data_IF_927450562353
#
_entry.id   IF_927450562353
#
_cell.length_a   1.000
_cell.length_b   1.000
_cell.length_c   1.000
_cell.angle_alpha   90.00
_cell.angle_beta   90.00
_cell.angle_gamma   90.00
#
_symmetry.space_group_name_H-M   'P 1'
#
loop_
_entity.id
_entity.type
_entity.pdbx_description
1 polymer ?
#
# COMPACT_ATOMS: atom_id res chain seq x y z
N UNK A 1 21.21 -6.00 -17.65
CA UNK A 1 21.87 -5.28 -16.06
C UNK A 1 20.47 -5.14 -14.93
N UNK A 2 19.81 -5.66 -14.27
CA UNK A 2 18.79 -5.35 -13.70
C UNK A 2 18.63 -4.56 -12.56
N UNK A 3 17.58 -3.64 -12.37
CA UNK A 3 17.67 -2.49 -11.35
C UNK A 3 16.37 -2.98 -10.78
N UNK A 4 16.69 -2.17 -9.56
CA UNK A 4 14.70 -2.07 -8.48
C UNK A 4 15.39 -0.52 -8.46
N UNK A 5 13.75 -0.07 -8.34
CA UNK A 5 13.32 1.19 -7.74
C UNK A 5 12.14 0.88 -6.69
N UNK A 6 12.64 1.95 -5.33
CA UNK A 6 11.98 2.29 -4.80
C UNK A 6 10.87 3.01 -5.28
N UNK A 7 9.21 3.04 -5.17
CA UNK A 7 8.51 3.53 -5.87
C UNK A 7 7.28 4.48 -4.65
N UNK A 8 7.07 5.52 -4.50
CA UNK A 8 6.15 6.45 -3.56
C UNK A 8 5.16 7.12 -4.77
N UNK A 9 3.85 6.96 -4.10
CA UNK A 9 2.78 7.64 -4.94
C UNK A 9 1.59 8.02 -4.25
N UNK A 10 1.00 9.12 -4.71
CA UNK A 10 -0.64 9.22 -3.90
C UNK A 10 -1.80 8.79 -5.27
N UNK A 11 -2.35 7.45 -4.91
CA UNK A 11 -2.92 6.86 -5.62
C UNK A 11 -4.68 7.46 -5.70
N UNK A 12 -4.82 8.73 -5.48
CA UNK A 12 -6.42 8.80 -5.40
C UNK A 12 -6.98 9.21 -6.97
N UNK A 13 -6.08 9.67 -7.67
CA UNK A 13 -6.44 10.05 -9.28
C UNK A 13 -6.11 8.97 -10.04
N UNK A 14 -6.00 7.68 -9.90
CA UNK A 14 -5.32 6.47 -10.15
C UNK A 14 -6.54 5.44 -10.25
N UNK A 15 -6.69 4.69 -11.26
CA UNK A 15 -7.25 3.30 -11.64
C UNK A 15 -6.69 2.26 -10.93
N UNK A 16 -5.69 2.09 -9.93
CA UNK A 16 -4.80 1.56 -9.59
C UNK A 16 -3.65 1.10 -10.29
N UNK A 17 -2.74 0.47 -9.32
CA UNK A 17 -1.58 0.06 -9.90
C UNK A 17 -1.20 -0.38 -11.46
N UNK A 18 -1.87 -1.28 -11.33
CA UNK A 18 -1.58 -2.56 -12.82
C UNK A 18 -1.82 -1.54 -13.92
N UNK A 19 -1.29 -1.28 -15.35
CA UNK A 19 -1.96 -0.98 -16.40
C UNK A 19 -3.39 -1.60 -16.78
N UNK A 20 -4.18 -0.77 -17.29
CA UNK A 20 -5.11 -1.26 -18.27
C UNK A 20 -5.54 -0.43 -19.24
N UNK A 21 -6.85 -1.00 -20.35
CA UNK A 21 -6.90 0.10 -20.91
C UNK A 21 -7.88 1.19 -20.93
N UNK A 22 -7.78 2.05 -21.81
CA UNK A 22 -8.32 3.45 -21.49
C UNK A 22 -8.29 4.31 -20.08
N UNK A 23 -7.47 3.78 -19.12
CA UNK A 23 -7.63 4.24 -17.95
C UNK A 23 -5.85 5.07 -17.48
N UNK A 24 -5.96 5.87 -16.59
CA UNK A 24 -4.71 6.08 -15.81
C UNK A 24 -4.39 5.37 -14.73
N UNK A 25 -3.10 4.60 -14.64
CA UNK A 25 -2.97 3.94 -13.84
C UNK A 25 -1.20 4.38 -13.31
N UNK A 26 -0.56 3.47 -12.14
CA UNK A 26 0.67 4.34 -11.95
C UNK A 26 1.46 3.00 -12.74
N UNK A 27 1.60 2.14 -12.88
CA UNK A 27 2.50 1.44 -13.99
C UNK A 27 2.08 1.71 -15.24
N UNK A 28 1.31 2.80 -15.87
CA UNK A 28 1.33 3.34 -17.06
C UNK A 28 1.80 3.91 -17.26
N UNK A 29 1.97 5.12 -16.18
CA UNK A 29 2.75 6.22 -16.15
C UNK A 29 4.46 5.81 -15.95
N UNK A 30 4.95 4.80 -15.25
CA UNK A 30 5.99 4.39 -14.73
C UNK A 30 6.63 3.65 -16.19
N UNK A 31 5.22 2.87 -17.36
CA UNK A 31 6.37 2.81 -18.01
C UNK A 31 6.49 3.96 -19.25
N UNK A 32 5.73 4.78 -19.51
CA UNK A 32 5.73 5.89 -20.09
C UNK A 32 7.05 6.93 -19.89
N UNK A 33 7.70 7.16 -18.63
CA UNK A 33 8.69 7.88 -18.21
C UNK A 33 9.66 6.80 -18.35
N UNK A 34 9.75 5.86 -17.92
CA UNK A 34 11.06 4.63 -17.97
C UNK A 34 11.26 4.70 -20.12
N UNK A 35 10.62 4.56 -20.81
CA UNK A 35 10.59 4.74 -21.97
C UNK A 35 10.96 5.67 -22.52
N UNK A 36 10.45 7.35 -22.10
CA UNK A 36 10.58 8.64 -22.54
C UNK A 36 12.38 8.58 -22.12
N UNK A 37 12.55 8.37 -21.16
CA UNK A 37 14.37 8.17 -20.79
C UNK A 37 14.86 6.95 -21.16
N UNK A 38 14.33 6.40 -22.55
CA UNK A 38 15.30 4.96 -22.94
C UNK A 38 16.01 4.27 -22.19
N UNK A 39 15.48 3.96 -20.82
CA UNK A 39 16.02 3.04 -19.96
C UNK A 39 15.40 1.84 -20.08
N UNK A 40 13.73 1.49 -20.75
CA UNK A 40 13.64 0.54 -21.36
C UNK A 40 12.78 0.71 -22.83
N UNK A 41 12.60 -0.39 -23.68
CA UNK A 41 11.92 -0.17 -24.78
C UNK A 41 10.89 -0.71 -24.57
N UNK A 42 10.40 -1.69 -23.86
CA UNK A 42 9.38 -2.50 -23.51
C UNK A 42 9.13 -3.23 -22.52
N UNK A 43 8.56 -3.06 -21.69
CA UNK A 43 8.39 -3.59 -20.74
C UNK A 43 7.91 -5.09 -20.50
N UNK A 44 7.93 -6.22 -21.26
CA UNK A 44 7.91 -7.09 -21.47
C UNK A 44 8.95 -7.72 -21.47
N UNK A 45 9.89 -7.14 -23.07
CA UNK A 45 11.36 -7.54 -23.22
C UNK A 45 12.56 -6.92 -22.08
N UNK A 46 11.81 -6.02 -20.86
CA UNK A 46 12.95 -5.18 -20.50
C UNK A 46 12.74 -6.14 -18.64
N UNK A 47 11.88 -7.41 -19.02
CA UNK A 47 11.48 -8.86 -17.83
C UNK A 47 10.73 -7.54 -16.59
N UNK A 48 9.87 -6.19 -16.63
CA UNK A 48 9.39 -5.85 -15.82
C UNK A 48 8.27 -6.68 -14.96
N UNK A 49 8.85 -6.40 -13.51
CA UNK A 49 7.96 -7.08 -12.26
C UNK A 49 8.04 -5.56 -11.34
N UNK A 50 6.27 -6.06 -10.38
CA UNK A 50 6.07 -5.31 -9.44
C UNK A 50 5.99 -6.05 -7.86
N UNK A 51 7.01 -5.52 -7.02
CA UNK A 51 5.88 -6.56 -6.15
C UNK A 51 4.75 -6.74 -5.43
N UNK A 52 3.91 -5.81 -5.60
CA UNK A 52 2.75 -5.82 -5.57
C UNK A 52 1.65 -5.19 -6.26
N UNK A 53 0.28 -5.70 -6.11
CA UNK A 53 -0.04 -4.30 -7.21
C UNK A 53 -1.35 -3.73 -5.84
N UNK A 54 -1.79 -2.40 -5.92
CA UNK A 54 -2.56 -1.87 -5.75
C UNK A 54 -3.94 -1.22 -6.03
N UNK A 55 -5.17 -1.36 -5.24
CA UNK A 55 -6.06 -0.94 -5.98
C UNK A 55 -6.49 0.26 -6.35
N UNK A 56 -7.34 0.84 -7.06
CA UNK A 56 -7.82 2.40 -7.32
C UNK A 56 -8.00 2.90 -6.00
N UNK A 57 -7.50 4.35 -6.04
CA UNK A 57 -7.26 5.06 -4.63
C UNK A 57 -6.12 4.68 -3.54
N UNK A 58 -5.57 3.74 -3.74
CA UNK A 58 -4.28 3.28 -2.82
C UNK A 58 -3.34 3.97 -3.09
N UNK A 59 -2.48 4.81 -2.02
CA UNK A 59 -1.36 4.60 -1.84
C UNK A 59 0.03 3.97 -2.00
N UNK A 60 1.46 4.57 -2.20
CA UNK A 60 2.52 3.94 -1.48
C UNK A 60 3.49 4.47 -1.23
N UNK A 61 4.46 4.09 -0.50
CA UNK A 61 5.59 4.76 -0.22
C UNK A 61 7.16 3.80 -0.41
N UNK A 62 6.30 2.34 -0.74
CA UNK A 62 7.88 1.52 -0.65
C UNK A 62 7.34 0.72 -2.25
N UNK A 63 6.37 1.09 -2.95
CA UNK A 63 6.20 0.05 -3.79
C UNK A 63 7.44 -0.72 -4.58
N UNK A 64 7.95 -1.77 -4.86
CA UNK A 64 9.23 -1.84 -5.34
C UNK A 64 8.57 -2.69 -7.30
N UNK A 65 9.60 -2.21 -8.09
CA UNK A 65 9.33 -2.49 -8.99
C UNK A 65 10.95 -3.00 -9.71
N UNK A 66 11.16 -3.93 -10.73
CA UNK A 66 12.29 -4.40 -11.17
C UNK A 66 12.39 -4.52 -12.68
N UNK A 67 13.37 -4.32 -13.53
CA UNK A 67 13.29 -3.89 -14.39
C UNK A 67 14.83 -4.40 -15.15
N UNK A 68 15.25 -5.48 -16.25
CA UNK A 68 16.07 -4.88 -17.15
C UNK A 68 16.44 -3.92 -17.67
N UNK A 69 17.80 -3.20 -18.32
CA UNK A 69 18.07 -1.96 -18.74
C UNK A 69 19.63 -2.40 -19.50
N UNK A 70 19.70 -1.51 -20.68
CA UNK A 70 21.28 -1.70 -21.20
C UNK A 70 21.77 -0.08 -20.72
N UNK A 71 21.16 0.38 -20.24
CA UNK A 71 21.49 2.44 -19.72
C UNK A 71 21.58 2.40 -17.95
N UNK A 72 21.91 1.24 -17.34
CA UNK A 72 21.95 1.29 -15.50
C UNK A 72 22.67 2.73 -15.18
N UNK A 73 23.27 3.29 -15.67
CA UNK A 73 23.98 4.53 -14.96
C UNK A 73 22.86 5.96 -15.24
N UNK A 74 21.62 5.71 -16.00
CA UNK A 74 21.05 6.88 -16.37
C UNK A 74 19.46 6.37 -15.06
N UNK A 75 19.68 5.35 -14.62
CA UNK A 75 18.05 4.59 -13.55
C UNK A 75 18.49 5.83 -12.45
N UNK A 76 18.74 6.78 -12.37
CA UNK A 76 18.67 7.53 -11.47
C UNK A 76 16.90 8.21 -10.79
N UNK A 77 16.86 8.06 -9.33
CA UNK A 77 15.01 8.86 -8.65
C UNK A 77 14.84 9.92 -9.54
N UNK A 78 16.18 10.83 -9.13
CA UNK A 78 15.80 12.03 -9.67
C UNK A 78 15.58 12.41 -11.07
N UNK A 79 16.11 11.60 -12.10
CA UNK A 79 15.71 11.69 -13.18
C UNK A 79 14.67 11.13 -13.91
N UNK A 80 14.14 10.00 -13.61
CA UNK A 80 13.02 9.20 -13.31
C UNK A 80 11.69 9.95 -13.16
N UNK A 81 11.75 10.88 -11.58
CA UNK A 81 10.95 11.94 -10.90
C UNK A 81 10.49 12.97 -12.53
N UNK A 82 11.25 13.14 -13.19
CA UNK A 82 11.42 14.36 -13.86
C UNK A 82 10.33 14.62 -15.00
N UNK A 83 10.18 13.10 -15.52
CA UNK A 83 9.14 12.30 -16.69
C UNK A 83 8.01 12.06 -15.77
N UNK A 84 8.00 11.71 -14.75
CA UNK A 84 6.99 11.23 -13.68
C UNK A 84 5.66 12.23 -13.41
N UNK A 85 4.39 12.02 -12.99
CA UNK A 85 3.49 13.27 -12.76
C UNK A 85 3.97 13.34 -11.27
N UNK A 86 3.46 14.44 -10.97
CA UNK A 86 3.41 15.12 -9.58
C UNK A 86 3.34 14.18 -8.28
N UNK A 87 2.19 13.63 -8.84
CA UNK A 87 2.18 12.67 -7.54
C UNK A 87 2.82 11.03 -7.71
N UNK A 88 3.80 10.78 -8.17
CA UNK A 88 4.41 9.76 -8.62
C UNK A 88 5.85 9.70 -8.39
N UNK A 89 6.89 9.74 -7.43
CA UNK A 89 8.41 9.01 -7.62
C UNK A 89 9.13 7.80 -7.24
N UNK A 90 9.97 7.94 -7.83
CA UNK A 90 10.97 7.14 -7.57
C UNK A 90 12.18 7.94 -6.33
N UNK A 91 12.55 7.12 -5.04
CA UNK A 91 12.81 7.82 -4.42
C UNK A 91 14.33 6.80 -3.73
N UNK A 92 14.75 5.93 -4.55
CA UNK A 92 15.60 4.83 -3.96
C UNK A 92 16.01 3.72 -4.91
N UNK A 93 17.03 3.50 -5.70
CA UNK A 93 17.30 2.46 -6.76
C UNK A 93 18.16 1.21 -6.09
N UNK A 94 18.34 0.10 -6.50
CA UNK A 94 19.52 -0.97 -6.26
C UNK A 94 19.90 -1.68 -7.28
N UNK A 95 21.28 -2.10 -7.95
CA UNK A 95 21.37 -2.89 -8.59
C UNK A 95 21.03 -4.42 -7.75
N UNK A 96 20.68 -5.41 -8.62
CA UNK A 96 19.79 -6.59 -8.02
C UNK A 96 20.44 -8.11 -9.27
N UNK A 97 20.58 -8.93 -8.33
CA UNK A 97 20.35 -10.30 -9.50
C UNK A 97 19.85 -10.34 -10.60
N UNK A 98 20.30 -10.81 -11.39
CA UNK A 98 19.38 -10.79 -12.96
C UNK A 98 18.25 -12.12 -12.83
N UNK A 99 17.93 -12.60 -11.49
CA UNK A 99 17.13 -13.70 -11.53
C UNK A 99 15.96 -12.70 -10.49
N UNK A 100 16.07 -11.62 -9.97
CA UNK A 100 15.22 -11.24 -9.17
C UNK A 100 14.02 -10.64 -9.04
N UNK A 101 13.46 -11.58 -8.34
CA UNK A 101 11.73 -10.80 -8.91
C UNK A 101 11.24 -10.17 -7.67
N UNK A 102 10.65 -9.16 -7.61
CA UNK A 102 10.94 -8.65 -6.28
C UNK A 102 9.33 -9.17 -5.64
N UNK A 103 8.53 -9.97 -6.72
CA UNK A 103 6.97 -10.44 -6.21
C UNK A 103 7.30 -11.91 -5.44
N UNK A 104 8.64 -12.43 -5.88
CA UNK A 104 8.48 -13.75 -4.98
C UNK A 104 9.80 -13.66 -4.49
N UNK A 105 10.38 -12.97 -4.00
CA UNK A 105 11.75 -12.78 -3.12
C UNK A 105 11.23 -11.87 -2.05
N UNK A 106 10.45 -11.05 -2.24
CA UNK A 106 9.78 -10.73 -0.74
C UNK A 106 9.76 -11.74 0.42
N UNK A 107 10.42 -10.98 1.41
CA UNK A 107 10.12 -12.05 3.05
C UNK A 107 8.86 -11.39 3.50
N UNK A 108 8.38 -9.89 3.37
CA UNK A 108 7.02 -9.67 4.17
C UNK A 108 6.52 -8.22 3.60
N UNK A 109 5.43 -7.85 3.80
CA UNK A 109 4.88 -6.59 3.37
C UNK A 109 4.31 -5.80 4.21
N UNK A 110 4.30 -4.71 4.12
CA UNK A 110 4.47 -4.02 5.53
C UNK A 110 2.83 -2.64 4.75
N UNK A 111 1.59 -2.72 5.11
CA UNK A 111 0.75 -1.75 4.79
C UNK A 111 0.42 -1.00 6.49
N UNK A 112 0.05 0.38 6.24
CA UNK A 112 -0.57 1.09 6.92
C UNK A 112 -1.96 1.24 6.15
N UNK A 113 -3.00 1.61 7.28
CA UNK A 113 -4.75 1.51 7.32
C UNK A 113 -4.71 2.71 8.22
N UNK A 114 -4.97 3.80 7.93
CA UNK A 114 -5.62 5.20 8.68
C UNK A 114 -7.46 5.50 8.45
N UNK A 115 -8.06 5.22 9.83
CA UNK A 115 -9.23 5.72 9.43
C UNK A 115 -10.00 6.54 10.77
N UNK A 116 -10.85 7.46 10.06
CA UNK A 116 -11.70 8.31 11.34
C UNK A 116 -12.66 8.00 12.04
N UNK A 117 -12.18 7.97 13.58
CA UNK A 117 -13.54 7.76 13.98
C UNK A 117 -13.24 7.51 15.76
N UNK A 118 -14.57 7.10 16.98
CA UNK A 118 -14.00 6.86 18.11
C UNK A 118 -14.29 5.01 18.15
N UNK A 119 -12.93 5.12 18.65
CA UNK A 119 -12.61 3.38 19.08
C UNK A 119 -12.05 3.37 20.46
N UNK A 120 -12.78 1.88 20.98
CA UNK A 120 -11.90 1.24 22.04
C UNK A 120 -10.70 0.94 21.74
N UNK A 121 -9.88 1.32 22.21
CA UNK A 121 -8.11 1.59 22.52
C UNK A 121 -8.23 -0.24 22.84
N UNK A 122 -8.72 -0.95 23.97
CA UNK A 122 -8.27 -2.08 24.67
C UNK A 122 -8.92 -2.86 24.12
N UNK A 123 -10.00 -2.82 23.30
CA UNK A 123 -11.02 -3.55 22.18
C UNK A 123 -10.17 -4.35 20.54
N UNK A 124 -9.25 -2.86 20.40
CA UNK A 124 -8.67 -2.90 19.21
C UNK A 124 -7.54 -3.45 19.34
N UNK A 125 -6.23 -3.93 20.87
CA UNK A 125 -5.62 -4.33 21.29
C UNK A 125 -5.98 -5.47 21.05
N UNK A 126 -7.14 -6.20 21.33
CA UNK A 126 -7.56 -7.81 22.19
C UNK A 126 -7.52 -8.52 20.38
N UNK A 127 -8.25 -7.78 19.14
CA UNK A 127 -8.82 -7.89 17.98
C UNK A 127 -7.42 -8.14 17.56
N UNK A 128 -6.47 -7.00 17.60
CA UNK A 128 -5.04 -6.93 16.87
C UNK A 128 -4.43 -8.44 17.54
N UNK A 129 -4.28 -9.00 18.69
CA UNK A 129 -4.04 -10.15 18.82
C UNK A 129 -4.27 -11.35 18.43
N UNK A 130 -5.20 -11.43 18.17
CA UNK A 130 -6.34 -12.90 17.70
C UNK A 130 -6.21 -12.58 16.27
N UNK A 131 -5.62 -11.20 15.29
CA UNK A 131 -5.04 -11.75 13.97
C UNK A 131 -3.67 -11.79 13.38
N UNK A 132 -2.94 -11.55 14.66
CA UNK A 132 -1.58 -12.35 14.22
C UNK A 132 -1.34 -13.38 14.33
N UNK A 133 -0.72 -14.25 13.74
CA UNK A 133 -0.31 -15.61 13.49
C UNK A 133 -0.77 -16.13 12.21
N UNK A 134 -0.88 -17.13 11.84
CA UNK A 134 -1.35 -18.11 10.13
C UNK A 134 -2.46 -18.24 10.77
N UNK A 135 -3.49 -17.46 9.68
CA UNK A 135 -4.85 -18.20 9.43
C UNK A 135 -5.68 -18.14 8.55
N UNK A 136 -6.44 -18.51 8.43
CA UNK A 136 -7.14 -18.71 6.79
C UNK A 136 -8.09 -17.33 6.51
N UNK A 137 -7.17 -16.56 5.86
CA UNK A 137 -8.32 -15.04 5.85
C UNK A 137 -8.90 -14.97 4.27
N UNK A 138 -10.23 -16.17 4.01
CA UNK A 138 -10.77 -16.38 3.26
C UNK A 138 -12.14 -15.17 3.45
N UNK A 139 -12.79 -15.13 4.74
CA UNK A 139 -13.35 -14.48 4.59
C UNK A 139 -13.03 -12.92 4.79
N UNK A 140 -11.59 -12.64 4.93
CA UNK A 140 -10.95 -11.50 4.65
C UNK A 140 -10.56 -10.71 3.26
N UNK A 141 -10.81 -11.95 2.65
CA UNK A 141 -10.48 -11.64 0.94
C UNK A 141 -11.67 -11.45 -0.20
N UNK A 142 -11.77 -10.97 -1.50
CA UNK A 142 -12.41 -11.50 -2.22
C UNK A 142 -11.53 -12.52 -3.24
N UNK A 143 -12.30 -13.85 -3.29
CA UNK A 143 -12.11 -15.05 -3.52
C UNK A 143 -10.83 -14.97 -4.51
N UNK A 144 -10.07 -15.55 -4.72
CA UNK A 144 -8.93 -15.95 -5.92
C UNK A 144 -8.74 -17.61 -6.01
N UNK A 145 -9.12 -17.56 -7.22
CA UNK A 145 -9.35 -19.38 -7.33
C UNK A 145 -7.75 -20.03 -7.49
N UNK A 146 -6.61 -19.23 -7.67
CA UNK A 146 -5.58 -19.25 -7.85
C UNK A 146 -4.52 -19.19 -6.44
N UNK A 147 -5.12 -18.26 -5.45
CA UNK A 147 -4.22 -17.93 -4.57
C UNK A 147 -4.57 -18.50 -2.97
N UNK A 148 -4.00 -19.78 -2.46
CA UNK A 148 -3.61 -19.72 -1.13
C UNK A 148 -4.67 -18.40 -0.43
N UNK A 149 -5.57 -18.83 0.42
CA UNK A 149 -6.30 -17.68 1.58
C UNK A 149 -5.42 -17.63 2.81
N UNK A 150 -4.60 -18.66 3.16
CA UNK A 150 -3.96 -18.89 4.20
C UNK A 150 -2.63 -18.06 4.36
N UNK A 151 -2.45 -16.55 5.59
CA UNK A 151 -1.37 -15.96 5.40
C UNK A 151 -0.83 -16.07 6.90
N UNK A 152 0.42 -15.57 6.79
CA UNK A 152 1.44 -15.63 8.49
C UNK A 152 1.50 -14.03 8.23
N UNK A 153 0.66 -13.65 9.22
CA UNK A 153 0.63 -11.91 10.08
C UNK A 153 1.69 -12.02 11.02
N UNK A 154 2.82 -11.53 10.39
CA UNK A 154 4.37 -11.27 11.48
C UNK A 154 3.97 -10.42 12.68
N UNK A 155 3.23 -9.13 11.93
CA UNK A 155 3.28 -7.88 13.22
C UNK A 155 2.23 -7.17 12.77
N UNK A 156 1.28 -7.10 13.67
CA UNK A 156 0.57 -6.06 13.70
C UNK A 156 -0.32 -5.21 15.03
N UNK A 157 -0.11 -4.06 14.87
CA UNK A 157 -0.21 -2.70 15.77
C UNK A 157 -1.46 -1.86 15.26
N UNK A 158 -2.24 -1.64 16.11
CA UNK A 158 -2.96 -0.33 16.46
C UNK A 158 -3.10 0.30 17.49
N UNK A 159 -3.20 1.82 16.69
CA UNK A 159 -3.35 2.74 18.13
C UNK A 159 -4.28 3.88 17.76
N UNK A 160 -4.49 4.25 18.58
CA UNK A 160 -5.56 5.53 18.16
C UNK A 160 -4.83 7.37 18.79
N UNK A 161 -5.01 7.84 17.81
CA UNK A 161 -4.48 9.03 18.10
C UNK A 161 -5.41 9.79 17.84
N UNK A 162 -5.65 10.98 18.27
CA UNK A 162 -7.06 11.90 17.81
C UNK A 162 -8.38 11.12 17.63
N UNK A 163 -8.77 11.54 16.60
CA UNK A 163 -10.09 10.90 16.01
C UNK A 163 -9.53 9.33 15.25
N UNK A 164 -8.26 9.29 14.97
CA UNK A 164 -7.62 8.34 14.03
C UNK A 164 -7.49 7.17 14.43
N UNK A 165 -7.97 6.04 14.51
CA UNK A 165 -7.38 4.46 14.14
C UNK A 165 -6.36 4.35 13.19
N UNK A 166 -4.39 4.00 13.85
CA UNK A 166 -3.86 3.74 12.86
C UNK A 166 -2.97 2.49 12.85
N UNK A 167 -3.76 1.82 12.06
CA UNK A 167 -3.55 -0.18 11.64
C UNK A 167 -2.10 0.11 11.03
N UNK A 168 -1.22 -0.67 11.62
CA UNK A 168 0.35 -1.09 10.87
C UNK A 168 -0.13 -2.67 11.20
N UNK A 169 0.18 -3.14 9.71
CA UNK A 169 0.41 -5.10 9.65
C UNK A 169 1.34 -5.38 8.47
N UNK A 170 2.01 -6.42 9.09
CA UNK A 170 3.20 -6.80 8.29
C UNK A 170 2.95 -8.54 7.87
N UNK A 171 2.52 -9.14 6.66
CA UNK A 171 2.88 -10.56 6.57
C UNK A 171 3.91 -10.94 5.36
N UNK A 172 3.55 -12.29 5.33
CA UNK A 172 4.45 -12.97 4.07
C UNK A 172 3.63 -12.48 2.78
N UNK A 173 2.55 -12.02 2.95
CA UNK A 173 1.29 -12.43 1.58
C UNK A 173 0.33 -11.54 2.15
N UNK A 174 -0.47 -10.82 1.59
CA UNK A 174 -1.91 -10.44 1.66
C UNK A 174 -2.73 -10.68 0.17
N UNK A 175 -3.92 -11.42 0.42
CA UNK A 175 -4.91 -11.80 -0.57
C UNK A 175 -5.51 -10.67 -0.57
N UNK A 176 -6.25 -10.43 -1.52
CA UNK A 176 -7.34 -9.80 -2.18
C UNK A 176 -8.14 -8.64 -1.35
N UNK A 177 -7.73 -7.46 -1.09
CA UNK A 177 -8.80 -6.90 0.00
C UNK A 177 -8.22 -7.05 1.46
N UNK A 178 -7.54 -8.14 1.55
CA UNK A 178 -7.20 -8.03 2.94
C UNK A 178 -7.01 -7.54 3.89
N UNK A 179 -5.94 -6.49 4.20
CA UNK A 179 -5.84 -5.49 5.03
C UNK A 179 -6.78 -4.34 4.88
N UNK A 180 -8.19 -4.25 3.78
CA UNK A 180 -9.20 -3.47 3.65
C UNK A 180 -10.28 -3.96 4.69
N UNK A 181 -10.34 -4.97 4.44
CA UNK A 181 -11.58 -5.88 5.50
C UNK A 181 -10.93 -6.31 6.97
N UNK A 182 -9.66 -6.27 6.97
CA UNK A 182 -9.16 -6.26 8.37
C UNK A 182 -9.29 -5.06 9.35
N UNK A 183 -9.42 -3.74 8.56
CA UNK A 183 -9.45 -2.80 8.80
C UNK A 183 -11.12 -2.49 9.50
N UNK A 184 -12.22 -2.88 8.56
CA UNK A 184 -13.53 -3.09 8.75
C UNK A 184 -13.47 -3.86 9.85
N UNK A 185 -12.84 -4.90 9.66
CA UNK A 185 -13.66 -5.70 11.13
C UNK A 185 -12.87 -5.55 12.53
N UNK A 186 -11.99 -4.78 12.44
CA UNK A 186 -11.20 -3.57 13.40
C UNK A 186 -12.13 -2.46 14.00
N UNK A 187 -12.78 -1.96 13.05
CA UNK A 187 -13.56 -0.87 13.21
C UNK A 187 -15.05 -1.32 14.30
N UNK A 188 -15.54 -2.32 13.44
CA UNK A 188 -16.58 -3.29 13.91
C UNK A 188 -16.67 -3.36 15.48
N UNK A 189 -15.13 -4.31 16.20
CA UNK A 189 -15.06 -4.38 17.22
C UNK A 189 -14.66 -3.26 17.88
N UNK A 190 -13.94 -2.24 17.69
CA UNK A 190 -13.57 -1.17 18.09
C UNK A 190 -14.68 0.11 18.66
N UNK A 191 -15.58 -0.15 17.87
CA UNK A 191 -16.92 0.29 17.89
C UNK A 191 -17.69 -0.34 19.13
N UNK A 192 -17.61 -1.59 19.37
CA UNK A 192 -18.66 -2.34 20.13
C UNK A 192 -19.78 -2.88 18.99
N UNK A 193 -20.20 -2.96 17.36
CA UNK A 193 -20.47 -2.93 17.39
C UNK A 193 -20.77 -4.71 16.64
N UNK A 194 -19.69 -5.73 17.10
CA UNK A 194 -19.00 -6.69 17.19
C UNK A 194 -18.24 -6.89 18.25
N UNK A 195 -18.17 -8.15 18.77
CA UNK A 195 -17.54 -8.36 20.20
C UNK A 195 -16.23 -9.19 19.15
N UNK A 196 -14.74 -10.01 20.09
CA UNK A 196 -14.14 -10.69 19.89
C UNK A 196 -14.72 -11.83 19.70
N UNK A 197 -15.23 -12.64 20.17
CA UNK A 197 -15.89 -14.07 19.21
C UNK A 197 -16.35 -13.90 17.61
N UNK A 198 -16.85 -13.17 17.65
CA UNK A 198 -17.23 -12.71 16.16
C UNK A 198 -16.05 -12.74 15.54
N UNK A 199 -14.66 -11.82 15.69
CA UNK A 199 -13.55 -11.61 15.09
C UNK A 199 -13.17 -13.26 15.10
N UNK A 200 -12.96 -13.77 15.81
CA UNK A 200 -12.42 -15.78 16.17
C UNK A 200 -13.03 -16.56 14.88
N UNK A 201 -14.67 -16.40 14.88
CA UNK A 201 -15.30 -17.21 14.05
C UNK A 201 -14.74 -16.75 12.78
N UNK A 202 -14.63 -14.90 12.62
CA UNK A 202 -14.09 -14.66 11.12
C UNK A 202 -13.03 -15.50 10.68
N UNK A 203 -11.77 -15.82 11.41
CA UNK A 203 -10.64 -16.38 11.63
C UNK A 203 -10.70 -17.64 11.29
N UNK A 204 -12.27 -18.52 11.12
CA UNK A 204 -12.45 -20.34 10.95
C UNK A 204 -13.02 -20.07 10.14
N UNK A 205 -12.88 -20.04 8.47
CA UNK A 205 -13.64 -19.93 7.69
C UNK A 205 -14.54 -21.24 7.01
N UNK A 206 -13.62 -21.93 7.71
CA UNK A 206 -14.42 -23.67 7.64
C UNK A 206 -15.56 -23.76 8.53
N UNK A 207 -15.53 -23.56 9.45
CA UNK A 207 -17.00 -23.22 10.64
C UNK A 207 -18.00 -22.12 10.48
N UNK A 208 -17.24 -21.23 9.91
CA UNK A 208 -18.36 -19.80 9.69
C UNK A 208 -17.92 -19.07 8.45
N UNK A 209 -18.55 -18.38 7.88
CA UNK A 209 -18.47 -17.75 6.31
C UNK A 209 -19.54 -16.50 6.64
N UNK A 210 -18.68 -15.07 6.72
CA UNK A 210 -19.54 -13.86 6.25
C UNK A 210 -18.70 -12.74 5.43
N UNK A 211 -19.33 -12.06 4.66
CA UNK A 211 -18.75 -11.28 3.69
C UNK A 211 -18.22 -9.88 4.63
N UNK A 212 -17.19 -9.36 4.62
CA UNK A 212 -17.17 -8.30 4.65
C UNK A 212 -16.73 -7.26 3.53
N UNK A 213 -17.36 -5.49 3.76
CA UNK A 213 -17.06 -4.98 2.89
C UNK A 213 -15.62 -4.51 3.22
N UNK A 214 -14.89 -4.14 2.13
CA UNK A 214 -13.43 -3.34 2.30
C UNK A 214 -13.81 -2.08 2.57
N UNK A 215 -12.96 -1.41 3.61
CA UNK A 215 -12.90 -0.24 4.20
C UNK A 215 -12.42 0.72 2.67
N UNK A 216 -12.72 1.90 2.55
CA UNK A 216 -12.37 3.00 1.41
C UNK A 216 -10.66 2.85 1.21
N UNK A 217 -10.30 2.71 0.17
CA UNK A 217 -9.34 2.49 -0.40
C UNK A 217 -7.92 3.72 -0.04
N UNK A 218 -8.64 5.07 0.09
CA UNK A 218 -7.92 6.25 0.31
C UNK A 218 -7.12 6.03 1.27
N UNK A 219 -7.57 5.39 2.77
CA UNK A 219 -6.93 4.99 3.62
C UNK A 219 -5.75 4.43 3.74
N UNK A 220 -5.46 3.67 2.96
CA UNK A 220 -4.40 2.39 2.30
C UNK A 220 -3.55 2.62 2.27
N UNK A 221 -2.33 2.62 2.41
CA UNK A 221 -0.96 3.16 2.03
C UNK A 221 -0.01 1.85 2.02
N UNK A 222 0.39 1.39 1.14
CA UNK A 222 1.63 0.36 0.97
C UNK A 222 2.80 0.67 1.17
N UNK A 223 3.68 0.45 2.44
CA UNK A 223 4.51 0.90 3.14
C UNK A 223 5.54 0.73 2.49
N UNK A 224 6.31 -0.64 2.77
CA UNK A 224 7.58 -1.34 2.76
C UNK A 224 7.02 -3.04 2.08
N UNK A 225 8.14 -2.97 1.65
CA UNK A 225 8.71 -4.53 1.07
C UNK A 225 10.02 -5.07 1.32
N UNK A 226 10.08 -6.34 2.64
CA UNK A 226 11.07 -6.35 2.90
C UNK A 226 12.15 -7.80 2.21
N UNK A 227 13.28 -7.76 1.71
CA UNK A 227 14.20 -8.59 0.98
C UNK A 227 15.40 -8.64 1.78
N UNK A 228 15.65 -9.88 1.40
CA UNK A 228 17.38 -10.42 2.02
C UNK A 228 18.51 -9.75 1.41
N UNK A 229 18.96 -9.05 2.24
CA UNK A 229 20.69 -8.64 1.79
C UNK A 229 20.00 -7.61 0.82
N UNK A 230 19.28 -7.07 0.61
CA UNK A 230 18.73 -5.83 -0.02
C UNK A 230 19.42 -4.92 0.46
N UNK A 231 20.22 -3.80 -0.54
CA UNK A 231 21.01 -2.90 0.11
C UNK A 231 20.21 -1.45 -0.81
N UNK A 232 19.59 -0.77 -0.54
CA UNK A 232 18.90 0.63 -1.43
C UNK A 232 19.95 1.92 -1.00
N UNK A 233 20.19 2.02 -2.64
CA UNK A 233 20.91 3.47 -2.45
C UNK A 233 19.69 4.82 -2.74
N UNK A 234 19.32 5.35 -1.74
CA UNK A 234 18.61 6.55 -1.88
C UNK A 234 19.02 7.60 -2.37
N UNK A 235 18.18 8.20 -3.18
CA UNK A 235 18.33 9.44 -3.30
C UNK A 235 17.97 10.75 -2.87
N UNK A 236 18.74 11.38 -2.25
CA UNK A 236 18.50 12.61 -0.87
C UNK A 236 18.46 13.42 -1.69
N UNK A 237 18.51 14.24 -2.91
CA UNK A 237 18.05 15.19 -3.43
C UNK A 237 16.29 15.02 -4.09
N UNK A 238 15.98 13.15 -4.51
CA UNK A 238 14.89 13.00 -4.84
C UNK A 238 13.87 12.96 -3.76
N UNK A 239 14.13 12.72 -2.33
CA UNK A 239 13.64 12.60 -1.23
C UNK A 239 13.03 14.14 -0.43
N UNK A 240 14.30 15.14 -0.38
CA UNK A 240 13.74 16.35 -0.40
C UNK A 240 13.02 17.13 -1.28
N UNK A 241 12.95 16.96 -2.28
CA UNK A 241 12.15 17.55 -3.23
C UNK A 241 10.33 16.69 -3.17
N UNK A 242 10.40 15.98 -2.61
CA UNK A 242 9.06 14.38 -2.43
C UNK A 242 8.57 15.13 -1.22
N UNK A 243 9.47 15.26 -0.08
CA UNK A 243 8.96 16.15 1.19
C UNK A 243 8.58 17.47 1.14
N UNK A 244 9.34 18.37 0.14
CA UNK A 244 8.70 19.48 0.09
C UNK A 244 7.03 19.72 -0.55
N UNK A 245 6.90 18.76 -1.72
CA UNK A 245 5.27 18.48 -2.31
C UNK A 245 4.52 17.72 -1.43
N UNK A 246 5.32 16.90 -0.45
CA UNK A 246 3.85 16.64 0.32
C UNK A 246 3.91 17.49 1.54
N UNK A 247 4.30 18.03 1.84
CA UNK A 247 4.31 18.88 2.66
C UNK A 247 3.07 20.16 2.12
N UNK A 248 3.31 20.80 1.02
CA UNK A 248 2.43 21.53 0.41
C UNK A 248 0.56 20.84 0.37
N UNK A 249 0.97 19.16 0.16
CA UNK A 249 -0.45 18.69 0.22
C UNK A 249 -1.16 18.61 1.49
N UNK A 250 0.16 18.57 2.43
CA UNK A 250 -0.24 18.08 3.28
C UNK A 250 -0.88 19.59 4.09
N UNK A 251 -0.14 20.96 3.88
CA UNK A 251 -1.10 21.97 4.55
C UNK A 251 -2.24 22.40 3.83
N UNK A 252 -2.65 22.15 2.59
CA UNK A 252 -3.42 22.25 1.81
C UNK A 252 -4.88 21.59 2.11
N UNK A 253 -4.44 19.89 2.45
CA UNK A 253 -5.55 19.07 3.01
C UNK A 253 -5.94 19.68 4.58
N UNK A 254 -4.52 19.72 5.00
CA UNK A 254 -5.21 20.46 6.21
C UNK A 254 -6.33 21.72 6.77
N UNK A 255 -5.57 22.63 5.33
CA UNK A 255 -6.79 23.98 5.26
C UNK A 255 -8.45 23.46 5.36
N UNK A 256 -8.52 22.60 4.21
CA UNK A 256 -9.26 21.87 3.51
C UNK A 256 -10.35 21.52 4.11
N UNK A 257 -9.74 20.68 5.63
CA UNK A 257 -10.47 19.92 6.57
C UNK A 257 -10.54 20.52 7.17
N UNK A 258 -10.08 22.02 7.56
CA UNK A 258 -10.87 22.82 8.96
C UNK A 258 -11.81 23.56 8.37
N UNK A 259 -11.85 24.07 7.12
CA UNK A 259 -13.07 24.88 6.21
C UNK A 259 -14.34 23.86 6.32
N UNK A 260 -14.02 22.66 5.87
CA UNK A 260 -15.27 21.47 5.62
C UNK A 260 -15.81 21.17 7.64
N UNK A 261 -14.67 21.31 8.70
CA UNK A 261 -15.42 21.31 10.06
C UNK A 261 -16.65 22.78 10.19
N UNK A 262 -16.07 24.12 9.86
CA UNK A 262 -16.40 24.90 9.88
C UNK A 262 -18.37 25.41 9.31
N UNK A 263 -17.73 24.60 7.97
CA UNK A 263 -19.44 24.51 7.38
C UNK A 263 -20.07 23.32 7.93
N UNK A 264 -20.00 22.38 8.49
CA UNK A 264 -20.17 21.42 8.95
C UNK A 264 -21.30 21.85 10.34
N UNK A 265 -20.35 22.60 11.15
CA UNK A 265 -20.37 23.85 12.30
C UNK A 265 -21.56 24.49 12.17
N UNK A 266 -21.92 25.22 11.10
CA UNK A 266 -22.68 26.14 10.61
C UNK A 266 -23.51 26.14 10.37
N UNK A 267 -23.96 24.73 9.80
CA UNK A 267 -25.15 24.18 9.37
C UNK A 267 -26.47 23.58 10.12
N UNK A 268 -25.23 22.63 11.39
CA UNK A 268 -26.06 21.93 12.39
C UNK A 268 -26.49 22.81 13.58
N UNK A 269 -27.00 24.14 13.58
CA UNK A 269 -27.90 24.93 13.88
C UNK A 269 -29.57 24.69 13.77
#
# INVERSE_FOLDING_TARGET
MRIALKIAYIGTDYHGFQVQPDVNTIEGELFRALKELNIINNPHEANYIAAGRTDSGVHALGQVIAFDTENPDIVLPRAVNNKLPPTIWAWASAQVSDDFDPRRDALSREYRYIMCGQYNISLLRNASRLIKGVHDFANFSTPDKDRSSISMVQSINVRVEREFMILDIQANHFVWHMVRKIATALKMVGSGARDLAWLDQMLSPGEYTEGLEPAPPYGLTFKDVEYRNMIWREDTYAKKTIIEKLDKEFLWHGVMAEMLRELKEGLAV
#
